data_IF_685494250711
#
_entry.id   IF_685494250711
#
_cell.length_a   1.000
_cell.length_b   1.000
_cell.length_c   1.000
_cell.angle_alpha   90.00
_cell.angle_beta   90.00
_cell.angle_gamma   90.00
#
_symmetry.space_group_name_H-M   'P 1'
#
loop_
_entity.id
_entity.type
_entity.pdbx_description
1 polymer ?
#
# COMPACT_ATOMS: atom_id res chain seq x y z
N UNK A 1 3.94 18.28 -2.72
CA UNK A 1 4.64 17.05 -2.46
C UNK A 1 4.44 15.86 -1.40
N UNK A 2 3.41 16.20 -0.43
CA UNK A 2 3.70 15.04 0.49
C UNK A 2 1.83 14.37 0.43
N UNK A 3 1.52 14.42 -0.42
CA UNK A 3 -0.09 13.35 -0.36
C UNK A 3 -0.03 12.53 -0.22
N UNK A 4 0.50 11.43 -0.94
CA UNK A 4 1.19 10.10 -0.80
C UNK A 4 1.34 9.72 1.03
N UNK A 5 2.28 10.60 1.80
CA UNK A 5 2.37 10.59 2.98
C UNK A 5 0.90 10.61 3.80
N UNK A 6 0.01 12.22 3.40
CA UNK A 6 -0.79 12.27 4.19
C UNK A 6 -1.97 10.79 4.05
N UNK A 7 -1.92 10.70 2.59
CA UNK A 7 -3.19 9.34 2.40
C UNK A 7 -2.53 8.01 3.50
N UNK A 8 -1.23 8.12 3.65
CA UNK A 8 -1.01 6.88 4.43
C UNK A 8 -1.24 6.95 5.67
N UNK A 9 -0.92 7.98 6.04
CA UNK A 9 -1.48 8.92 7.37
C UNK A 9 -2.96 8.26 7.55
N UNK A 10 -3.68 8.87 6.80
CA UNK A 10 -4.80 8.96 7.10
C UNK A 10 -5.51 7.30 7.19
N UNK A 11 -4.76 6.79 6.13
CA UNK A 11 -5.73 4.81 6.05
C UNK A 11 -5.15 4.40 7.65
N UNK A 12 -3.87 4.70 8.10
CA UNK A 12 -3.20 4.03 9.22
C UNK A 12 -4.05 4.43 10.82
N UNK A 13 -4.61 5.95 10.41
CA UNK A 13 -5.41 6.43 11.62
C UNK A 13 -6.85 6.32 11.47
N UNK A 14 -7.73 5.76 10.34
CA UNK A 14 -8.92 5.28 10.04
C UNK A 14 -8.97 4.12 10.71
N UNK A 15 -7.87 3.33 10.49
CA UNK A 15 -7.90 1.41 11.09
C UNK A 15 -8.18 1.37 12.72
N UNK A 16 -6.66 2.18 13.03
CA UNK A 16 -6.88 2.15 14.40
C UNK A 16 -7.82 2.79 14.95
N UNK A 17 -8.65 4.08 14.53
CA UNK A 17 -9.64 4.55 14.93
C UNK A 17 -11.25 3.57 15.13
N UNK A 18 -11.20 2.80 13.78
CA UNK A 18 -12.39 1.70 13.39
C UNK A 18 -11.83 0.81 14.40
N UNK A 19 -10.82 -0.19 14.70
CA UNK A 19 -10.43 -1.13 15.73
C UNK A 19 -10.82 -0.21 17.05
N UNK A 20 -10.42 0.85 17.46
CA UNK A 20 -10.61 1.16 18.68
C UNK A 20 -12.52 1.51 18.92
N UNK A 21 -13.07 1.81 18.43
CA UNK A 21 -14.67 1.73 18.38
C UNK A 21 -15.31 0.92 18.51
N UNK A 22 -14.42 -0.41 17.66
CA UNK A 22 -14.90 -1.74 17.70
C UNK A 22 -14.80 -2.53 19.12
N UNK A 23 -14.11 -1.67 19.97
CA UNK A 23 -13.95 -2.30 21.43
C UNK A 23 -12.37 -2.77 21.21
N UNK A 24 -11.51 -2.72 20.37
CA UNK A 24 -10.55 -3.62 20.03
C UNK A 24 -9.03 -2.56 21.18
N UNK A 25 -7.96 -3.66 21.49
CA UNK A 25 -7.44 -3.25 22.63
C UNK A 25 -6.46 -2.35 21.14
N UNK A 26 -5.73 -1.76 22.29
CA UNK A 26 -4.60 -1.42 21.34
C UNK A 26 -3.86 -1.47 20.42
N UNK A 27 -3.83 -0.90 19.11
CA UNK A 27 -2.93 -1.78 18.03
C UNK A 27 -3.39 -3.25 17.61
N UNK A 28 -4.46 -3.70 17.98
CA UNK A 28 -5.33 -4.59 17.17
C UNK A 28 -5.64 -4.17 15.60
N UNK A 29 -5.46 -5.35 14.65
CA UNK A 29 -6.02 -4.91 13.50
C UNK A 29 -7.23 -5.11 12.89
N UNK A 30 -7.82 -4.23 12.06
CA UNK A 30 -8.85 -4.33 11.30
C UNK A 30 -8.73 -5.62 10.54
N UNK A 31 -9.55 -6.43 10.60
CA UNK A 31 -10.21 -8.19 10.10
C UNK A 31 -11.62 -8.10 9.88
N UNK A 32 -11.59 -8.79 8.68
CA UNK A 32 -12.73 -9.10 8.27
C UNK A 32 -12.70 -10.69 7.00
N UNK A 33 -13.70 -11.32 7.12
CA UNK A 33 -13.84 -12.72 5.93
C UNK A 33 -14.14 -11.91 4.79
N UNK A 34 -13.29 -12.41 3.84
CA UNK A 34 -13.74 -12.23 2.62
C UNK A 34 -14.96 -12.49 1.78
N UNK A 35 -16.30 -13.37 2.49
CA UNK A 35 -17.25 -13.08 2.25
C UNK A 35 -18.08 -11.72 2.94
N UNK A 36 -17.84 -11.64 4.05
CA UNK A 36 -18.65 -10.21 4.55
C UNK A 36 -18.09 -9.18 4.00
N UNK A 37 -16.91 -8.85 3.50
CA UNK A 37 -15.94 -7.87 3.14
C UNK A 37 -16.51 -7.70 1.40
N UNK A 38 -16.87 -8.56 0.85
CA UNK A 38 -17.40 -8.37 -0.52
C UNK A 38 -19.03 -8.09 -0.43
N UNK A 39 -19.68 -8.86 0.57
CA UNK A 39 -21.03 -8.11 0.59
C UNK A 39 -21.79 -6.85 1.19
N UNK A 40 -20.06 -6.40 2.11
CA UNK A 40 -20.54 -4.80 2.50
C UNK A 40 -20.07 -3.77 1.56
N UNK A 41 -19.37 -4.36 0.26
CA UNK A 41 -18.95 -3.33 -0.93
C UNK A 41 -20.43 -3.40 -1.38
N UNK A 42 -20.86 -4.61 -1.73
CA UNK A 42 -22.32 -4.74 -2.46
C UNK A 42 -23.27 -3.68 -2.04
N UNK A 43 -23.24 -3.82 -0.74
CA UNK A 43 -24.66 -3.61 0.17
C UNK A 43 -24.48 -1.75 -0.16
N UNK A 44 -23.39 -1.68 0.02
CA UNK A 44 -23.23 -0.11 0.18
C UNK A 44 -23.46 0.33 -0.87
N UNK A 45 -23.28 -0.06 -2.80
CA UNK A 45 -23.18 0.28 -3.60
C UNK A 45 -25.11 -0.07 -4.11
N UNK A 46 -25.37 -0.73 -3.44
CA UNK A 46 -27.24 -0.92 -3.82
C UNK A 46 -27.65 0.24 -3.33
N UNK A 47 -27.28 1.01 -2.02
CA UNK A 47 -27.85 1.92 -1.45
C UNK A 47 -27.38 3.26 -2.02
N UNK A 48 -26.64 3.56 -3.13
CA UNK A 48 -26.30 4.38 -3.56
C UNK A 48 -26.62 4.64 -4.90
N UNK A 49 -27.00 3.49 -5.31
CA UNK A 49 -28.30 3.43 -6.70
C UNK A 49 -29.48 3.19 -6.14
N UNK A 50 -29.92 4.14 -6.59
CA UNK A 50 -32.17 4.37 -5.98
C UNK A 50 -32.77 3.18 -6.89
N UNK A 51 -32.29 1.64 -6.80
CA UNK A 51 -32.83 0.69 -7.25
C UNK A 51 -33.32 -0.50 -5.76
N UNK A 52 -34.14 -0.16 -5.55
CA UNK A 52 -34.67 -1.17 -4.42
C UNK A 52 -34.52 -2.65 -4.90
N UNK A 53 -33.88 -3.47 -5.33
CA UNK A 53 -34.24 -4.74 -5.40
C UNK A 53 -33.47 -5.76 -4.49
N UNK A 54 -34.03 -6.34 -3.08
CA UNK A 54 -32.57 -7.04 -2.47
C UNK A 54 -32.16 -8.22 -3.64
N UNK A 55 -31.15 -8.04 -3.61
CA UNK A 55 -30.50 -9.07 -4.30
C UNK A 55 -29.70 -10.11 -3.16
N UNK A 56 -30.89 -11.29 -2.69
CA UNK A 56 -30.45 -12.08 -2.03
C UNK A 56 -29.40 -11.90 -1.40
N UNK A 57 -29.20 -11.96 -0.35
CA UNK A 57 -27.58 -13.04 0.19
C UNK A 57 -27.28 -14.16 -0.54
N UNK A 58 -26.84 -14.09 -1.76
CA UNK A 58 -26.36 -15.28 -2.29
C UNK A 58 -25.87 -16.26 -1.21
N UNK A 59 -26.36 -16.88 -1.03
CA UNK A 59 -25.74 -18.07 0.13
C UNK A 59 -24.69 -18.50 -0.75
N UNK A 60 -23.60 -17.79 -0.14
CA UNK A 60 -22.05 -18.82 -0.61
C UNK A 60 -22.17 -20.55 -0.95
N UNK A 61 -22.38 -21.38 -1.89
CA UNK A 61 -21.94 -22.37 -1.77
C UNK A 61 -21.31 -22.90 -0.63
N UNK A 62 -22.19 -23.68 0.47
CA UNK A 62 -21.89 -24.16 1.72
C UNK A 62 -20.31 -25.21 1.13
N UNK A 63 -20.01 -25.61 0.15
CA UNK A 63 -19.95 -26.94 -1.00
C UNK A 63 -18.81 -26.61 -1.21
N UNK A 64 -17.33 -27.18 -0.53
CA UNK A 64 -15.94 -27.41 -0.58
C UNK A 64 -15.26 -27.25 0.52
N UNK A 65 -14.78 -27.91 1.27
CA UNK A 65 -13.77 -27.59 1.90
C UNK A 65 -13.65 -25.89 2.77
N UNK A 66 -14.42 -26.07 3.65
CA UNK A 66 -14.67 -24.98 4.66
C UNK A 66 -13.30 -25.15 5.29
N UNK A 67 -11.75 -24.81 5.27
CA UNK A 67 -10.70 -24.63 5.89
C UNK A 67 -10.88 -23.23 6.69
N UNK A 68 -10.93 -23.36 7.76
CA UNK A 68 -10.63 -21.71 9.03
C UNK A 68 -10.03 -21.51 8.67
N UNK A 69 -9.56 -19.43 8.51
CA UNK A 69 -8.04 -19.45 8.47
C UNK A 69 -7.98 -18.62 9.84
N UNK A 70 -7.15 -18.45 10.94
CA UNK A 70 -6.94 -17.77 11.93
C UNK A 70 -5.82 -16.97 11.41
N UNK A 71 -6.06 -15.60 12.15
CA UNK A 71 -5.46 -14.52 12.17
C UNK A 71 -4.06 -14.51 13.13
N UNK A 72 -2.63 -14.66 12.23
CA UNK A 72 -1.54 -14.43 12.24
C UNK A 72 -1.10 -13.09 13.20
N UNK A 73 -1.77 -12.26 12.79
CA UNK A 73 -1.09 -10.48 13.11
C UNK A 73 -1.10 -10.98 14.91
N UNK A 74 0.79 -10.45 15.63
CA UNK A 74 0.95 -10.57 16.61
C UNK A 74 0.14 -10.29 17.78
N UNK A 75 0.00 -8.71 17.18
CA UNK A 75 -1.04 -8.14 18.48
C UNK A 75 -2.54 -8.20 18.85
N UNK A 76 -2.97 -9.61 17.51
CA UNK A 76 -4.47 -9.72 17.77
C UNK A 76 -5.16 -8.72 16.60
N UNK A 77 -6.44 -9.33 15.88
CA UNK A 77 -7.43 -8.79 15.48
C UNK A 77 -8.72 -8.53 15.88
N UNK A 78 -9.51 -7.46 15.66
CA UNK A 78 -10.84 -7.14 15.55
C UNK A 78 -11.35 -6.75 14.33
N UNK A 79 -13.06 -7.44 14.41
CA UNK A 79 -13.81 -7.84 13.29
C UNK A 79 -14.21 -6.12 13.33
N UNK A 80 -13.83 -5.76 12.39
CA UNK A 80 -14.15 -4.40 11.49
C UNK A 80 -14.39 -4.57 10.14
N UNK A 81 -15.97 -3.28 9.80
CA UNK A 81 -15.94 -3.53 8.34
C UNK A 81 -14.35 -3.09 7.35
N UNK A 82 -14.04 -3.35 6.67
CA UNK A 82 -12.18 -2.84 6.29
C UNK A 82 -12.88 -1.55 5.25
N UNK A 83 -13.74 -1.34 4.76
CA UNK A 83 -14.59 -0.70 4.23
C UNK A 83 -13.86 0.83 4.80
N UNK A 84 -14.19 0.65 5.69
CA UNK A 84 -14.23 2.11 6.45
C UNK A 84 -13.13 2.05 7.25
N UNK A 85 -11.99 1.56 6.39
CA UNK A 85 -10.78 1.96 7.06
C UNK A 85 -9.82 2.94 5.79
N UNK A 86 -10.46 2.13 4.26
CA UNK A 86 -10.13 2.97 3.01
C UNK A 86 -10.75 3.68 2.59
N UNK A 87 -9.99 4.71 1.59
CA UNK A 87 -11.25 5.47 0.27
C UNK A 87 -11.73 4.12 -0.56
N UNK A 88 -12.97 4.78 -1.02
CA UNK A 88 -13.96 3.41 -1.26
C UNK A 88 -13.38 2.81 -2.93
N UNK A 89 -12.26 4.09 -3.53
CA UNK A 89 -11.94 3.42 -4.59
C UNK A 89 -11.00 1.68 -4.36
N UNK A 90 -10.22 2.11 -3.45
CA UNK A 90 -9.35 1.00 -3.01
C UNK A 90 -10.21 -0.13 -2.37
N UNK A 91 -10.78 -0.29 -2.02
CA UNK A 91 -12.16 -1.08 -1.36
C UNK A 91 -13.02 -1.72 -2.35
N UNK A 92 -13.42 -0.62 -3.36
CA UNK A 92 -14.13 -1.27 -4.94
C UNK A 92 -13.08 -2.16 -5.57
N UNK A 93 -11.58 -1.72 -5.87
CA UNK A 93 -11.24 -2.42 -6.56
C UNK A 93 -10.47 -3.77 -5.92
N UNK A 94 -10.26 -3.67 -4.79
CA UNK A 94 -10.22 -5.22 -4.05
C UNK A 94 -11.28 -6.17 -4.07
N UNK A 95 -12.54 -5.58 -3.65
CA UNK A 95 -13.75 -6.01 -4.05
C UNK A 95 -13.78 -7.16 -5.17
N UNK A 96 -13.73 -6.46 -6.60
CA UNK A 96 -13.60 -6.55 -7.85
C UNK A 96 -12.22 -7.43 -7.92
N UNK A 97 -11.11 -7.52 -7.49
CA UNK A 97 -9.92 -8.43 -7.63
C UNK A 97 -10.25 -9.86 -6.90
N UNK A 98 -11.02 -10.01 -5.88
CA UNK A 98 -10.92 -11.13 -5.29
C UNK A 98 -11.53 -12.24 -6.22
N UNK A 99 -12.58 -12.01 -6.54
CA UNK A 99 -13.22 -12.85 -8.02
C UNK A 99 -11.98 -13.24 -8.73
N UNK A 100 -11.41 -12.36 -9.42
CA UNK A 100 -10.67 -12.38 -10.57
C UNK A 100 -9.35 -13.02 -10.16
N UNK A 101 -9.36 -13.04 -8.84
CA UNK A 101 -7.67 -14.17 -8.22
C UNK A 101 -7.89 -15.55 -8.03
N UNK A 102 -9.35 -15.22 -8.22
CA UNK A 102 -10.01 -16.50 -7.53
C UNK A 102 -10.44 -17.85 -8.68
N UNK A 103 -10.33 -17.18 -9.99
CA UNK A 103 -10.48 -17.59 -11.79
C UNK A 103 -8.94 -17.86 -12.31
N UNK A 104 -7.67 -17.50 -11.27
CA UNK A 104 -6.22 -17.92 -11.97
C UNK A 104 -5.58 -18.48 -10.22
N UNK A 105 -6.24 -18.67 -9.59
CA UNK A 105 -5.87 -19.42 -7.96
C UNK A 105 -7.20 -19.74 -7.17
N UNK A 106 -7.29 -21.51 -7.48
CA UNK A 106 -8.83 -21.93 -6.62
C UNK A 106 -8.71 -21.56 -5.31
N UNK A 107 -9.73 -21.23 -4.69
CA UNK A 107 -10.26 -20.97 -3.03
C UNK A 107 -9.41 -19.73 -2.66
N UNK A 108 -8.60 -18.82 -3.71
CA UNK A 108 -8.25 -17.32 -3.13
C UNK A 108 -9.69 -16.80 -2.61
N UNK A 109 -10.63 -16.91 -3.23
CA UNK A 109 -11.85 -16.35 -2.17
C UNK A 109 -12.66 -17.45 -2.25
N UNK A 110 -11.72 -17.86 -0.84
CA UNK A 110 -12.81 -18.27 0.22
C UNK A 110 -13.63 -17.86 1.12
N UNK A 111 -14.64 -17.99 1.18
CA UNK A 111 -15.24 -17.70 2.15
C UNK A 111 -15.43 -17.35 3.71
N UNK A 112 -14.37 -17.79 3.86
CA UNK A 112 -13.70 -17.87 5.52
C UNK A 112 -12.25 -17.23 5.88
N UNK A 113 -11.95 -16.72 4.61
CA UNK A 113 -10.23 -16.47 4.45
C UNK A 113 -10.19 -14.79 4.75
N UNK A 114 -9.20 -14.33 5.86
CA UNK A 114 -8.98 -13.46 6.48
C UNK A 114 -8.48 -12.58 5.51
N UNK A 115 -9.09 -11.11 5.50
CA UNK A 115 -8.43 -9.96 5.29
C UNK A 115 -7.79 -8.84 6.58
N UNK A 116 -6.74 -8.80 6.66
CA UNK A 116 -5.93 -7.61 7.93
C UNK A 116 -5.36 -7.19 6.95
N UNK A 117 -6.17 -5.55 7.52
CA UNK A 117 -5.72 -4.09 7.43
C UNK A 117 -5.29 -3.30 7.98
N UNK A 118 -4.62 -2.48 7.98
CA UNK A 118 -4.16 -1.78 6.48
C UNK A 118 -2.39 -2.62 5.79
N UNK A 119 -2.50 -2.39 4.76
CA UNK A 119 -0.79 -2.59 4.68
C UNK A 119 -0.56 -1.39 3.83
N UNK A 120 0.32 -0.43 4.36
CA UNK A 120 0.16 1.07 3.89
C UNK A 120 1.46 1.89 3.32
N UNK A 121 2.67 0.62 3.42
CA UNK A 121 4.03 1.08 3.17
C UNK A 121 4.79 0.09 2.49
N UNK A 122 4.05 -0.15 1.19
CA UNK A 122 5.00 -1.48 0.47
C UNK A 122 5.68 -0.50 -0.40
N UNK A 123 5.96 0.90 -0.77
CA UNK A 123 6.82 1.59 -1.00
C UNK A 123 6.88 3.07 -1.11
N UNK A 124 8.03 3.54 -0.96
CA UNK A 124 8.14 5.14 -0.85
C UNK A 124 7.37 5.85 -1.41
N UNK A 125 6.31 7.02 -0.56
CA UNK A 125 5.18 7.50 -1.40
C UNK A 125 6.14 8.95 -1.97
N UNK A 126 7.09 9.03 -1.72
CA UNK A 126 7.89 10.61 -1.84
C UNK A 126 9.26 9.75 -2.82
N UNK A 127 8.83 10.59 -3.95
CA UNK A 127 10.50 10.60 -4.76
C UNK A 127 11.74 11.65 -4.89
N UNK A 128 12.58 11.48 -3.85
CA UNK A 128 13.72 12.28 -3.44
C UNK A 128 15.15 12.40 -5.23
N UNK A 129 14.60 13.36 -6.07
CA UNK A 129 15.15 13.60 -7.21
C UNK A 129 16.55 13.28 -6.90
N UNK A 130 17.48 12.68 -7.91
CA UNK A 130 18.99 12.78 -7.96
C UNK A 130 19.01 12.24 -9.42
N UNK A 131 20.46 13.16 -9.56
CA UNK A 131 21.06 12.94 -11.07
C UNK A 131 21.78 11.78 -11.77
N UNK A 132 22.28 11.31 -12.59
CA UNK A 132 23.09 9.82 -13.00
C UNK A 132 23.95 9.59 -12.38
N UNK A 133 24.52 10.96 -11.43
CA UNK A 133 25.53 10.55 -10.60
C UNK A 133 25.38 10.18 -9.19
N UNK A 134 23.86 10.06 -9.06
CA UNK A 134 23.26 9.78 -7.62
C UNK A 134 23.17 11.11 -6.36
N UNK A 135 23.35 12.48 -7.32
CA UNK A 135 23.35 13.90 -6.29
C UNK A 135 22.11 13.93 -6.71
N UNK A 136 21.39 14.20 -5.53
CA UNK A 136 20.35 15.18 -5.35
C UNK A 136 19.83 16.30 -5.84
N UNK A 137 19.37 17.07 -6.43
CA UNK A 137 18.87 18.05 -6.81
C UNK A 137 17.27 18.84 -6.61
N UNK A 138 17.32 19.89 -6.87
CA UNK A 138 16.09 19.91 -6.51
C UNK A 138 15.07 20.39 -7.61
N UNK A 139 14.26 20.21 -8.44
CA UNK A 139 13.46 20.43 -9.61
C UNK A 139 11.82 21.12 -8.96
N UNK A 140 11.77 22.10 -8.72
CA UNK A 140 10.32 22.48 -9.05
C UNK A 140 9.45 22.39 -9.75
N UNK A 141 9.83 21.80 -11.19
CA UNK A 141 9.11 21.80 -12.38
C UNK A 141 9.43 20.42 -13.72
N UNK A 142 8.98 20.27 -14.24
CA UNK A 142 9.74 18.82 -15.21
C UNK A 142 10.60 19.41 -15.84
N UNK A 143 10.37 20.79 -16.30
CA UNK A 143 12.21 21.68 -17.49
C UNK A 143 12.62 21.37 -16.28
N UNK A 144 12.68 22.03 -15.32
CA UNK A 144 13.91 21.79 -14.26
C UNK A 144 14.75 20.50 -14.06
N UNK A 145 13.82 19.50 -14.12
CA UNK A 145 14.70 18.08 -14.37
C UNK A 145 14.95 17.71 -15.75
N UNK A 146 14.72 18.13 -16.57
CA UNK A 146 15.65 18.38 -17.52
C UNK A 146 17.13 18.75 -18.03
N UNK A 147 16.48 19.91 -17.60
CA UNK A 147 18.20 20.83 -17.10
C UNK A 147 18.46 20.31 -16.31
N UNK A 148 18.48 20.12 -14.99
CA UNK A 148 19.54 19.71 -14.13
C UNK A 148 20.14 18.12 -14.32
N UNK A 149 19.74 17.64 -15.30
CA UNK A 149 19.79 16.34 -15.70
C UNK A 149 21.17 17.08 -16.63
N UNK A 150 21.08 17.42 -17.58
CA UNK A 150 21.73 18.63 -18.77
C UNK A 150 23.61 19.34 -18.16
N UNK A 151 22.47 20.34 -17.42
CA UNK A 151 23.39 21.18 -16.59
C UNK A 151 24.07 20.89 -15.27
N UNK A 152 25.00 20.22 -14.83
CA UNK A 152 25.21 19.51 -13.59
C UNK A 152 25.31 20.66 -12.70
N UNK A 153 24.36 20.97 -11.32
CA UNK A 153 23.92 21.99 -10.73
C UNK A 153 25.69 21.83 -9.83
N UNK A 154 25.70 22.61 -9.33
CA UNK A 154 26.99 22.57 -8.46
C UNK A 154 26.18 21.76 -7.02
N UNK A 155 27.70 21.18 -6.59
CA UNK A 155 27.41 19.89 -5.94
C UNK A 155 26.92 20.24 -4.55
N UNK A 156 25.39 19.59 -4.50
CA UNK A 156 24.80 19.00 -3.14
C UNK A 156 25.30 18.58 -1.96
N UNK A 157 26.25 17.54 -2.52
CA UNK A 157 26.91 16.53 -1.04
C UNK A 157 25.87 15.86 -0.87
N UNK A 158 24.73 15.44 -1.20
CA UNK A 158 23.39 14.81 -0.96
C UNK A 158 23.08 13.49 -1.78
N UNK A 159 23.01 12.15 -1.54
CA UNK A 159 23.27 10.90 -2.32
C UNK A 159 21.95 10.53 -1.74
N UNK A 160 20.85 10.26 -2.57
CA UNK A 160 19.77 10.15 -1.66
C UNK A 160 19.63 8.42 -2.27
N UNK A 161 19.63 7.36 -1.38
CA UNK A 161 19.61 5.80 -1.71
C UNK A 161 18.91 4.87 -1.36
N UNK A 162 18.37 3.26 -1.85
CA UNK A 162 17.31 2.68 -1.16
C UNK A 162 15.99 3.05 -1.73
N UNK A 163 15.10 3.01 -0.75
CA UNK A 163 13.80 2.62 -0.75
C UNK A 163 13.11 3.89 -0.27
N UNK A 164 13.38 4.17 0.64
CA UNK A 164 13.09 5.41 1.56
C UNK A 164 12.76 6.69 0.19
N UNK A 165 13.96 7.33 -0.45
CA UNK A 165 14.07 8.23 -1.88
C UNK A 165 13.53 7.37 -3.20
N UNK A 166 12.65 6.73 -3.08
CA UNK A 166 12.03 6.08 -3.95
C UNK A 166 12.85 4.94 -4.68
N UNK A 167 13.67 4.47 -4.59
CA UNK A 167 15.13 3.90 -6.19
C UNK A 167 14.90 2.34 -5.75
N UNK A 168 14.37 2.19 -4.96
CA UNK A 168 14.46 0.73 -4.67
C UNK A 168 12.98 0.33 -3.85
N UNK A 169 12.60 -1.16 -4.21
CA UNK A 169 11.51 -1.51 -3.68
C UNK A 169 11.42 -3.33 -3.05
N UNK A 170 12.64 -3.43 -2.24
CA UNK A 170 12.91 -4.39 -1.57
C UNK A 170 14.59 -4.54 -1.33
N UNK A 171 15.30 -5.75 -0.40
CA UNK A 171 16.50 -5.78 -0.08
C UNK A 171 17.41 -5.93 -0.96
N UNK A 172 17.41 -6.73 -1.58
CA UNK A 172 18.64 -6.68 -2.97
C UNK A 172 18.43 -5.49 -3.68
N UNK A 173 17.59 -5.05 -3.81
CA UNK A 173 17.37 -3.46 -5.14
C UNK A 173 17.66 -2.08 -4.14
N UNK A 174 17.54 -2.22 -2.84
CA UNK A 174 18.69 -1.13 -1.85
C UNK A 174 19.81 -1.33 -1.75
N UNK A 175 20.22 -2.76 -1.35
CA UNK A 175 21.86 -2.93 -1.09
C UNK A 175 22.55 -2.61 -2.68
N UNK A 176 21.61 -3.27 -3.74
CA UNK A 176 22.60 -2.66 -5.58
C UNK A 176 22.77 -1.06 -5.30
N UNK A 177 21.35 -0.32 -5.23
CA UNK A 177 21.44 0.87 -5.77
C UNK A 177 21.97 1.63 -4.28
N UNK A 178 22.39 0.97 -2.87
CA UNK A 178 23.35 1.77 -1.87
C UNK A 178 24.62 1.49 -2.31
N UNK A 179 25.40 0.06 -3.32
CA UNK A 179 26.62 0.24 -3.85
C UNK A 179 26.86 1.07 -4.79
N UNK A 180 26.00 0.96 -6.12
CA UNK A 180 26.08 2.05 -6.84
C UNK A 180 26.34 3.35 -6.34
N UNK A 181 25.91 4.05 -5.40
CA UNK A 181 26.09 5.46 -4.99
C UNK A 181 27.47 5.41 -4.62
N UNK A 182 27.37 4.53 -3.50
CA UNK A 182 28.87 4.11 -2.57
C UNK A 182 29.69 4.65 -3.53
N UNK A 183 30.47 3.72 -4.70
CA UNK A 183 30.65 3.76 -5.89
C UNK A 183 31.16 5.32 -6.09
N UNK A 184 30.55 5.80 -6.50
CA UNK A 184 30.43 7.05 -7.18
C UNK A 184 30.65 7.91 -6.17
N UNK A 185 30.29 8.04 -4.72
CA UNK A 185 31.01 8.95 -3.80
C UNK A 185 32.08 8.91 -3.50
N UNK A 186 32.63 7.45 -3.60
CA UNK A 186 34.10 6.75 -3.50
C UNK A 186 35.56 7.70 -5.12
N UNK A 187 34.57 7.47 -6.28
CA UNK A 187 34.89 7.71 -7.53
C UNK A 187 35.28 9.59 -7.37
N UNK A 188 34.37 10.26 -6.30
CA UNK A 188 34.41 11.65 -6.49
C UNK A 188 35.36 12.02 -5.53
N UNK A 189 35.60 12.01 -4.32
CA UNK A 189 36.30 11.82 -3.22
C UNK A 189 37.89 11.43 -4.05
N UNK A 190 37.93 10.57 -4.35
CA UNK A 190 39.25 10.24 -5.33
C UNK A 190 39.70 11.52 -6.09
N UNK A 191 38.78 11.93 -7.21
CA UNK A 191 39.27 13.06 -8.27
C UNK A 191 39.34 14.49 -7.10
N UNK A 192 38.76 14.79 -5.82
CA UNK A 192 39.07 15.76 -5.46
C UNK A 192 40.22 15.88 -4.77
N UNK A 193 41.06 14.64 -4.86
CA UNK A 193 42.98 14.71 -4.37
C UNK A 193 43.31 14.48 -5.34
#
# INVERSE_FOLDING_TARGET
MLAGVELQRRIEQAAFACSKQAGGKPYQAPCQSVAEFIASIQTAKAKDSNKTSPVAASSLPASGDSLSCEPTYPRGVVNVPIKDCFPSFVSDSLAQALPLFARKLKGFDNPQALLTAPETRSSSPVRVCRTKKFEAFCASDEREKQLAEKTSPSSTGIFPCGEGPGFAGGIMSAAVDGLRVAIEVAARYKAAR
#
